data_IF_083079628769
#
_entry.id   IF_083079628769
#
_cell.length_a   1.000
_cell.length_b   1.000
_cell.length_c   1.000
_cell.angle_alpha   90.00
_cell.angle_beta   90.00
_cell.angle_gamma   90.00
#
_symmetry.space_group_name_H-M   'P 1'
#
loop_
_entity.id
_entity.type
_entity.pdbx_description
1 polymer ?
#
# COMPACT_ATOMS: atom_id res chain seq x y z
N UNK A 1 -19.86 1.35 17.03
CA UNK A 1 -18.96 1.85 16.19
C UNK A 1 -19.59 1.70 14.87
N UNK A 2 -18.88 3.49 14.33
CA UNK A 2 -19.64 3.60 12.56
C UNK A 2 -18.48 2.99 11.98
N UNK A 3 -18.74 2.15 10.91
CA UNK A 3 -18.01 1.54 9.64
C UNK A 3 -17.73 2.28 8.78
N UNK A 4 -16.42 2.70 8.41
CA UNK A 4 -15.64 3.43 6.97
C UNK A 4 -15.53 2.55 6.25
N UNK A 5 -15.77 2.86 4.89
CA UNK A 5 -15.36 1.98 3.68
C UNK A 5 -14.43 3.38 2.84
N UNK A 6 -13.40 3.35 2.62
CA UNK A 6 -12.88 4.28 1.91
C UNK A 6 -11.30 3.55 0.44
N UNK A 7 -12.13 4.31 -0.12
CA UNK A 7 -11.02 4.37 -1.58
C UNK A 7 -9.80 5.37 -2.01
N UNK A 8 -8.59 5.31 -2.29
CA UNK A 8 -7.94 5.65 -2.77
C UNK A 8 -7.51 5.55 -4.27
N UNK A 9 -8.09 7.26 -4.95
CA UNK A 9 -7.50 7.10 -6.91
C UNK A 9 -6.72 8.27 -7.18
N UNK A 10 -5.66 7.93 -7.88
CA UNK A 10 -5.13 9.36 -8.44
C UNK A 10 -4.32 8.32 -9.76
N UNK A 11 -4.08 8.94 -10.43
CA UNK A 11 -2.94 8.89 -11.20
C UNK A 11 -1.88 7.82 -11.36
N UNK A 12 -1.18 7.17 -12.55
CA UNK A 12 -0.28 6.23 -12.35
C UNK A 12 0.93 7.13 -11.64
N UNK A 13 1.53 6.13 -10.82
CA UNK A 13 2.41 6.12 -9.52
C UNK A 13 2.36 7.87 -8.94
N UNK A 14 1.53 8.29 -8.83
CA UNK A 14 0.82 8.90 -7.91
C UNK A 14 1.00 8.65 -6.46
N UNK A 15 1.61 7.35 -6.03
CA UNK A 15 1.93 7.42 -4.29
C UNK A 15 0.65 6.67 -3.43
N UNK A 16 -0.69 5.85 -4.59
CA UNK A 16 -1.70 5.49 -3.93
C UNK A 16 -1.37 4.16 -2.63
N UNK A 17 -0.76 3.56 -2.88
CA UNK A 17 0.25 2.36 -1.76
C UNK A 17 0.95 2.93 -1.33
N UNK A 18 2.21 4.23 -1.24
CA UNK A 18 2.64 4.41 -0.57
C UNK A 18 1.63 5.45 0.57
N UNK A 19 0.98 6.03 0.46
CA UNK A 19 -0.36 6.36 1.09
C UNK A 19 -0.73 5.18 1.83
N UNK A 20 -1.40 4.59 1.19
CA UNK A 20 -2.04 2.97 2.44
C UNK A 20 -1.42 2.34 3.38
N UNK A 21 0.04 2.14 3.04
CA UNK A 21 1.20 1.59 3.67
C UNK A 21 1.82 2.95 5.19
N UNK A 22 0.99 4.29 4.56
CA UNK A 22 1.56 5.52 5.70
C UNK A 22 0.20 4.81 6.68
N UNK A 23 -1.07 5.16 6.08
CA UNK A 23 -2.28 4.81 7.32
C UNK A 23 -2.08 3.68 7.87
N UNK A 24 -1.48 2.48 7.23
CA UNK A 24 -1.85 0.86 8.10
C UNK A 24 -0.71 1.51 9.37
N UNK A 25 0.28 1.56 9.07
CA UNK A 25 1.70 2.13 9.84
C UNK A 25 1.18 3.09 10.64
N UNK A 26 0.67 4.17 10.80
CA UNK A 26 0.15 4.89 11.81
C UNK A 26 -0.75 4.50 12.65
N UNK A 27 -1.74 3.97 11.74
CA UNK A 27 -2.82 3.13 12.93
C UNK A 27 -2.43 1.77 13.43
N UNK A 28 -1.07 1.51 13.56
CA UNK A 28 -0.46 0.44 13.91
C UNK A 28 -0.90 -1.12 14.15
N UNK A 29 -1.62 -0.78 12.27
CA UNK A 29 -1.59 -2.15 11.79
C UNK A 29 -0.78 -2.74 11.04
N UNK A 30 0.38 -2.32 10.80
CA UNK A 30 1.72 -3.00 10.83
C UNK A 30 2.59 -2.01 11.31
N UNK A 31 3.92 -3.09 11.44
CA UNK A 31 4.92 -2.76 11.97
C UNK A 31 5.78 -2.42 11.68
N UNK A 32 6.52 -2.33 10.42
CA UNK A 32 7.61 -1.57 9.48
C UNK A 32 6.63 -0.62 8.47
N UNK A 33 7.08 0.58 8.29
CA UNK A 33 6.75 1.28 7.56
C UNK A 33 7.41 0.54 5.69
N UNK A 34 6.66 -0.09 4.77
CA UNK A 34 7.07 -0.15 4.29
C UNK A 34 6.92 1.00 2.58
N UNK A 35 7.65 1.10 1.53
CA UNK A 35 7.14 1.89 -0.10
C UNK A 35 7.62 1.02 -1.23
N UNK A 36 6.69 1.21 -2.25
CA UNK A 36 6.89 0.97 -2.93
C UNK A 36 8.14 0.56 -3.93
N UNK A 37 8.66 1.84 -3.92
CA UNK A 37 10.02 2.60 -4.33
C UNK A 37 11.11 1.61 -3.78
N UNK A 38 11.01 1.29 -2.94
CA UNK A 38 12.01 0.79 -1.68
C UNK A 38 11.29 -0.94 -1.58
N UNK A 39 10.36 -1.28 -2.76
CA UNK A 39 10.01 -2.69 -3.11
C UNK A 39 10.18 -3.47 -1.24
N UNK A 40 9.57 -2.92 -0.59
CA UNK A 40 9.57 -3.35 0.93
C UNK A 40 7.96 -3.09 1.09
N UNK A 41 6.87 -2.68 0.72
CA UNK A 41 5.89 -2.36 0.79
C UNK A 41 5.16 -3.62 1.21
N UNK A 42 3.95 -3.97 2.57
CA UNK A 42 3.22 -5.04 2.93
C UNK A 42 1.94 -5.51 1.52
N UNK A 43 1.65 -4.35 1.33
CA UNK A 43 0.44 -4.61 0.52
C UNK A 43 1.11 -5.19 -1.20
N UNK A 44 2.29 -5.21 -1.48
CA UNK A 44 2.97 -5.56 -2.84
C UNK A 44 3.42 -7.20 -2.53
N UNK A 45 2.84 -8.12 -2.20
CA UNK A 45 3.02 -9.63 -2.22
C UNK A 45 3.56 -10.07 -3.37
N UNK A 46 3.02 -10.14 -4.51
CA UNK A 46 3.29 -10.64 -5.57
C UNK A 46 4.61 -10.78 -6.24
N UNK A 47 5.28 -11.26 -6.82
CA UNK A 47 6.53 -10.59 -6.99
C UNK A 47 7.03 -9.84 -8.04
N UNK A 48 6.32 -9.41 -9.07
CA UNK A 48 6.25 -8.60 -10.38
C UNK A 48 5.44 -7.41 -10.01
N UNK A 49 5.33 -7.37 -8.63
CA UNK A 49 5.27 -5.75 -8.16
C UNK A 49 6.23 -5.41 -7.37
N UNK A 50 6.74 -6.31 -6.33
CA UNK A 50 8.04 -6.15 -5.80
C UNK A 50 9.32 -5.76 -7.17
N UNK A 51 9.21 -6.40 -8.26
CA UNK A 51 10.34 -5.87 -8.97
C UNK A 51 10.26 -5.06 -9.95
N UNK A 52 8.95 -4.52 -10.07
CA UNK A 52 8.74 -3.34 -11.36
C UNK A 52 8.57 -2.18 -9.89
N UNK A 53 8.31 -2.22 -9.07
CA UNK A 53 8.03 -0.99 -8.33
C UNK A 53 6.82 -0.66 -8.72
N UNK A 54 5.47 -1.34 -8.95
CA UNK A 54 4.39 -0.61 -8.52
C UNK A 54 3.03 -1.85 -8.17
N UNK A 55 1.98 -1.51 -8.08
CA UNK A 55 1.11 -2.37 -7.36
C UNK A 55 0.18 -2.68 -8.93
N UNK A 56 -0.07 -4.13 -8.63
CA UNK A 56 -1.11 -4.45 -9.78
C UNK A 56 -2.43 -5.09 -9.44
N UNK A 57 -2.55 -5.37 -7.93
CA UNK A 57 -3.90 -5.70 -7.02
C UNK A 57 -3.83 -4.96 -6.18
N UNK A 58 -5.27 -4.78 -5.94
CA UNK A 58 -5.86 -4.71 -4.64
C UNK A 58 -5.97 -5.72 -3.66
N UNK A 59 -5.26 -5.56 -2.62
CA UNK A 59 -5.51 -6.89 -1.59
C UNK A 59 -6.13 -6.28 -0.44
N UNK A 60 -6.33 -7.06 0.66
CA UNK A 60 -6.44 -7.00 2.04
C UNK A 60 -5.49 -6.71 2.61
N UNK A 61 -5.45 -6.02 3.57
CA UNK A 61 -3.91 -5.79 4.75
C UNK A 61 -4.36 -6.36 6.37
#
# INVERSE_FOLDING_TARGET
MKKLVIGILAHVDAGKTTLAESMLYLTGSIRKLGRVDHKDAFLDTYELERLRGITIFSKQA
#
